data_IF_838124866729
#
_entry.id   IF_838124866729
#
_cell.length_a   1.000
_cell.length_b   1.000
_cell.length_c   1.000
_cell.angle_alpha   90.00
_cell.angle_beta   90.00
_cell.angle_gamma   90.00
#
_symmetry.space_group_name_H-M   'P 1'
#
loop_
_entity.id
_entity.type
_entity.pdbx_description
1 polymer ?
#
# COMPACT_ATOMS: atom_id res chain seq x y z
N UNK A 1 -8.36 -102.25 57.65
CA UNK A 1 -8.42 -100.82 57.17
C UNK A 1 -7.00 -100.07 58.26
N UNK A 2 -6.01 -100.23 56.80
CA UNK A 2 -6.22 -99.38 55.79
C UNK A 2 -6.98 -98.40 55.65
N UNK A 3 -6.43 -97.25 55.98
CA UNK A 3 -6.48 -95.82 55.56
C UNK A 3 -5.96 -94.82 55.62
N UNK A 4 -4.56 -95.00 56.04
CA UNK A 4 -3.51 -93.88 56.75
C UNK A 4 -2.38 -94.11 55.93
N UNK A 5 -1.76 -94.98 55.05
CA UNK A 5 -0.72 -94.75 54.58
C UNK A 5 -0.86 -94.52 52.95
N UNK A 6 -1.99 -94.14 52.19
CA UNK A 6 -2.35 -94.14 51.12
C UNK A 6 -2.20 -92.60 50.93
N UNK A 7 -2.79 -91.29 51.90
CA UNK A 7 -2.54 -90.38 51.50
C UNK A 7 -0.90 -89.52 51.73
N UNK A 8 0.13 -90.22 52.41
CA UNK A 8 1.25 -89.34 52.50
C UNK A 8 1.95 -89.49 50.96
N UNK A 9 1.56 -90.74 50.80
CA UNK A 9 2.49 -90.82 48.76
C UNK A 9 1.52 -89.98 47.57
N UNK A 10 0.64 -89.66 47.62
CA UNK A 10 -0.07 -88.54 46.79
C UNK A 10 0.27 -87.30 47.22
N UNK A 11 0.73 -86.60 47.97
CA UNK A 11 1.18 -84.77 48.92
C UNK A 11 2.35 -85.28 48.23
N UNK A 12 3.51 -86.20 48.18
CA UNK A 12 4.80 -85.98 47.90
C UNK A 12 5.09 -86.35 46.79
N UNK A 13 4.13 -87.03 45.67
CA UNK A 13 4.32 -87.07 44.25
C UNK A 13 3.72 -85.91 43.54
N UNK A 14 2.59 -84.66 44.34
CA UNK A 14 2.38 -83.87 44.08
C UNK A 14 3.10 -82.28 43.94
N UNK A 15 4.24 -82.20 45.13
CA UNK A 15 5.25 -81.35 45.40
C UNK A 15 6.72 -81.90 44.63
N UNK A 16 6.99 -83.02 44.06
CA UNK A 16 8.18 -83.47 43.22
C UNK A 16 7.62 -83.12 42.07
N UNK A 17 6.15 -83.29 41.27
CA UNK A 17 5.58 -82.65 40.01
C UNK A 17 5.31 -81.11 40.45
N UNK A 18 5.24 -80.36 41.38
CA UNK A 18 4.87 -79.25 40.87
C UNK A 18 6.00 -78.30 41.28
N UNK A 19 7.39 -79.10 42.00
CA UNK A 19 8.35 -78.25 41.98
C UNK A 19 9.39 -78.84 40.75
N UNK A 20 9.23 -79.72 40.16
CA UNK A 20 9.49 -80.51 38.66
C UNK A 20 10.13 -79.81 37.43
N UNK A 21 9.31 -78.60 37.39
CA UNK A 21 9.14 -78.00 36.04
C UNK A 21 10.04 -76.62 36.11
N UNK A 22 10.67 -76.33 37.16
CA UNK A 22 11.24 -74.97 37.55
C UNK A 22 12.93 -74.80 36.76
N UNK A 23 13.31 -76.35 36.21
CA UNK A 23 14.60 -76.16 35.71
C UNK A 23 14.49 -77.03 34.41
N UNK A 24 15.27 -76.39 33.44
CA UNK A 24 15.56 -76.68 31.87
C UNK A 24 15.00 -76.20 30.93
N UNK A 25 14.72 -74.37 30.70
CA UNK A 25 14.58 -74.04 29.45
C UNK A 25 15.59 -72.64 29.43
N UNK A 26 16.21 -72.72 28.69
CA UNK A 26 17.66 -71.68 28.98
C UNK A 26 17.18 -70.58 28.02
N UNK A 27 15.87 -69.60 28.27
CA UNK A 27 15.96 -68.38 27.12
C UNK A 27 14.36 -67.91 27.37
N UNK A 28 13.31 -68.40 28.88
CA UNK A 28 11.74 -67.85 28.98
C UNK A 28 11.94 -67.11 30.18
N UNK A 29 12.93 -66.42 30.29
CA UNK A 29 13.08 -65.25 31.02
C UNK A 29 13.43 -64.01 30.33
N UNK A 30 12.97 -63.35 29.31
CA UNK A 30 12.68 -61.90 28.80
C UNK A 30 12.05 -61.15 29.40
N UNK A 31 13.27 -59.93 30.48
CA UNK A 31 12.87 -58.83 31.23
C UNK A 31 11.41 -58.32 30.57
N UNK A 32 10.33 -58.35 31.39
CA UNK A 32 9.32 -57.52 30.68
C UNK A 32 9.73 -55.99 29.88
N UNK A 33 9.74 -56.43 28.77
CA UNK A 33 9.65 -55.06 27.60
C UNK A 33 7.90 -55.30 27.67
N UNK A 34 7.85 -53.48 27.91
CA UNK A 34 6.66 -52.83 28.07
C UNK A 34 5.91 -52.73 29.49
N UNK A 35 6.68 -51.92 29.90
CA UNK A 35 6.52 -50.54 30.64
C UNK A 35 5.21 -50.24 29.92
N UNK A 36 3.85 -50.52 30.29
CA UNK A 36 2.63 -50.05 29.37
C UNK A 36 3.23 -48.62 29.25
N UNK A 37 3.08 -48.20 27.93
CA UNK A 37 3.51 -46.95 27.26
C UNK A 37 2.63 -46.20 28.27
N UNK A 38 3.43 -45.15 29.27
CA UNK A 38 2.28 -44.42 29.55
C UNK A 38 1.32 -43.36 28.95
N UNK A 39 0.17 -43.53 28.84
CA UNK A 39 -0.36 -43.03 27.78
C UNK A 39 0.16 -41.82 27.31
N UNK A 40 0.41 -41.24 25.84
CA UNK A 40 0.69 -40.27 25.44
C UNK A 40 -0.30 -39.67 25.88
N UNK A 41 0.29 -38.16 26.28
CA UNK A 41 -0.77 -37.05 26.86
C UNK A 41 -1.06 -36.35 25.78
N UNK A 42 -2.56 -35.97 25.60
CA UNK A 42 -3.02 -35.48 24.14
C UNK A 42 -2.72 -34.48 23.97
N UNK A 43 -2.36 -33.92 22.65
CA UNK A 43 -1.61 -32.92 22.25
C UNK A 43 -2.82 -31.42 22.46
N UNK A 44 -2.41 -30.21 23.33
CA UNK A 44 -3.23 -28.92 23.25
C UNK A 44 -2.68 -28.51 22.54
N UNK A 45 -3.21 -27.70 21.80
CA UNK A 45 -2.78 -26.32 21.21
C UNK A 45 -3.59 -25.10 21.25
N UNK A 46 -3.60 -24.10 22.32
CA UNK A 46 -4.37 -22.99 22.64
C UNK A 46 -3.32 -21.41 21.94
N UNK A 47 -4.43 -21.10 21.59
CA UNK A 47 -3.94 -19.47 20.93
C UNK A 47 -3.54 -18.66 22.08
N UNK A 48 -2.92 -18.24 22.66
CA UNK A 48 -2.78 -18.04 24.10
C UNK A 48 -2.48 -16.04 23.99
N UNK A 49 -1.95 -15.60 22.56
CA UNK A 49 -2.26 -14.34 22.31
C UNK A 49 -1.99 -13.75 20.77
N UNK A 50 -2.66 -12.39 20.53
CA UNK A 50 -2.82 -12.55 18.98
C UNK A 50 -2.33 -10.95 19.05
N UNK A 51 -1.58 -10.10 18.59
CA UNK A 51 -1.24 -9.23 18.19
C UNK A 51 -1.82 -8.80 17.02
N UNK A 52 -2.02 -7.29 16.60
CA UNK A 52 -2.27 -6.99 15.38
C UNK A 52 -1.30 -5.55 15.52
N UNK A 53 -1.00 -5.27 14.46
CA UNK A 53 -0.64 -4.10 14.09
C UNK A 53 -0.93 -3.72 12.82
N UNK A 54 -0.70 -2.33 11.91
CA UNK A 54 -0.88 -1.59 10.64
C UNK A 54 0.61 -1.84 10.16
N UNK A 55 0.28 -2.73 8.17
CA UNK A 55 1.02 -2.92 7.63
C UNK A 55 0.97 -1.62 7.00
N UNK A 56 1.03 -1.89 5.79
CA UNK A 56 1.01 -0.87 4.23
C UNK A 56 -0.17 -0.36 4.25
N UNK A 57 -0.67 1.13 3.86
CA UNK A 57 -1.63 1.32 4.63
C UNK A 57 -2.05 2.74 3.17
N UNK A 58 -2.67 2.05 1.83
CA UNK A 58 -3.44 2.59 1.03
C UNK A 58 -4.34 3.53 0.91
N UNK A 59 -4.63 4.61 0.12
CA UNK A 59 -5.92 4.92 -0.29
C UNK A 59 -6.99 4.13 0.15
N UNK A 60 -7.57 2.99 -0.36
CA UNK A 60 -8.44 1.95 -0.56
C UNK A 60 -8.21 0.50 0.66
N UNK A 61 -7.42 0.90 0.79
CA UNK A 61 -6.66 -0.70 1.52
C UNK A 61 -6.00 -0.33 2.80
N UNK A 62 -6.33 -1.22 3.63
CA UNK A 62 -4.66 -0.99 4.65
C UNK A 62 -4.26 -2.81 4.92
N UNK A 63 -2.96 -3.30 4.71
CA UNK A 63 -2.76 -4.46 5.52
C UNK A 63 -2.33 -4.85 6.97
N UNK A 64 -3.49 -5.57 7.77
CA UNK A 64 -3.20 -5.70 9.27
C UNK A 64 -1.83 -7.31 9.34
N UNK A 65 -0.88 -6.72 10.39
CA UNK A 65 0.16 -7.58 10.43
C UNK A 65 -0.50 -8.32 11.63
N UNK A 66 -1.02 -9.91 11.19
CA UNK A 66 -1.87 -10.49 12.79
C UNK A 66 -0.32 -11.32 12.80
N UNK A 67 0.15 -11.61 14.55
CA UNK A 67 1.02 -12.48 15.17
C UNK A 67 0.49 -13.09 15.96
N UNK A 68 -0.57 -14.69 15.94
CA UNK A 68 -0.72 -15.53 16.87
C UNK A 68 0.25 -16.18 17.54
N UNK A 69 0.25 -16.59 18.97
CA UNK A 69 0.94 -16.76 19.61
C UNK A 69 0.15 -18.32 20.30
N UNK A 70 1.08 -19.73 19.35
CA UNK A 70 0.60 -21.05 19.84
C UNK A 70 1.21 -21.54 21.28
N UNK A 71 0.33 -21.85 21.83
CA UNK A 71 1.02 -23.00 23.28
C UNK A 71 0.60 -24.12 22.78
N UNK A 72 1.67 -24.94 22.53
CA UNK A 72 1.49 -26.47 22.80
C UNK A 72 1.85 -26.78 23.89
N UNK A 73 0.84 -27.84 24.75
CA UNK A 73 0.80 -28.41 25.74
C UNK A 73 0.65 -29.97 25.26
N UNK A 74 1.62 -30.76 26.64
CA UNK A 74 1.41 -32.80 26.15
C UNK A 74 1.79 -33.07 25.05
N UNK A 75 1.71 -34.32 24.47
CA UNK A 75 2.07 -34.53 23.52
C UNK A 75 2.32 -33.78 22.25
N UNK A 76 3.49 -34.17 21.34
CA UNK A 76 3.19 -33.30 20.68
C UNK A 76 2.04 -33.49 19.30
N UNK A 77 2.00 -31.99 18.93
CA UNK A 77 1.25 -31.89 18.15
C UNK A 77 1.81 -31.66 16.23
N UNK A 78 1.42 -32.44 15.23
CA UNK A 78 1.62 -32.73 14.26
C UNK A 78 0.79 -31.52 13.27
N UNK A 79 1.73 -31.56 12.33
CA UNK A 79 0.75 -30.51 10.94
C UNK A 79 0.08 -29.76 11.26
N UNK A 80 0.45 -28.63 12.21
CA UNK A 80 -0.06 -27.03 12.70
C UNK A 80 -0.30 -26.42 11.55
N UNK A 81 -1.50 -25.96 11.89
CA UNK A 81 -1.70 -24.91 10.39
C UNK A 81 -2.46 -24.23 11.13
N UNK A 82 -2.66 -22.67 11.16
CA UNK A 82 -3.23 -21.73 11.29
C UNK A 82 -4.22 -20.92 9.85
N UNK A 83 -5.59 -21.16 10.39
CA UNK A 83 -5.94 -19.77 9.32
C UNK A 83 -6.37 -18.79 9.80
N UNK A 84 -5.57 -17.66 9.14
CA UNK A 84 -6.26 -16.28 9.77
C UNK A 84 -7.35 -15.63 8.41
N UNK A 85 -8.35 -15.21 9.31
CA UNK A 85 -9.32 -14.89 8.47
C UNK A 85 -9.76 -12.86 9.46
N UNK A 86 -9.85 -12.03 8.12
CA UNK A 86 -10.57 -10.97 9.12
C UNK A 86 -12.16 -11.37 8.48
N UNK A 87 -12.99 -10.47 9.30
CA UNK A 87 -14.25 -10.59 9.16
C UNK A 87 -15.30 -9.00 9.15
N UNK A 88 -15.28 -8.83 8.30
CA UNK A 88 -16.06 -7.41 8.35
C UNK A 88 -17.10 -7.29 9.37
N UNK A 89 -17.25 -5.91 10.09
CA UNK A 89 -18.47 -6.03 11.09
C UNK A 89 -19.86 -6.06 10.81
N UNK A 90 -19.82 -5.19 9.49
CA UNK A 90 -21.29 -4.41 8.87
C UNK A 90 -21.76 -5.48 8.39
N UNK A 91 -20.31 -6.07 7.56
CA UNK A 91 -21.83 -7.22 6.36
C UNK A 91 -20.92 -8.87 7.39
N UNK A 92 -20.49 -9.11 8.12
CA UNK A 92 -20.43 -10.45 8.23
C UNK A 92 -19.48 -11.38 7.14
N UNK A 93 -18.84 -10.40 6.36
CA UNK A 93 -18.28 -11.07 4.92
C UNK A 93 -17.06 -11.64 5.25
N UNK A 94 -16.46 -12.32 4.66
CA UNK A 94 -14.57 -12.86 4.84
C UNK A 94 -14.27 -11.92 3.87
N UNK A 95 -13.60 -10.93 4.67
CA UNK A 95 -12.88 -9.61 3.53
C UNK A 95 -11.24 -10.20 2.99
N UNK A 96 -10.75 -11.37 3.87
CA UNK A 96 -9.36 -11.96 3.67
C UNK A 96 -8.78 -12.64 4.23
N UNK A 97 -8.17 -13.85 3.89
CA UNK A 97 -7.81 -15.21 4.50
C UNK A 97 -5.83 -15.25 4.21
N UNK A 98 -5.39 -15.83 5.63
CA UNK A 98 -4.03 -15.82 4.70
C UNK A 98 -3.71 -17.68 5.84
N UNK A 99 -3.32 -18.82 5.64
CA UNK A 99 -2.84 -19.85 5.99
C UNK A 99 -1.33 -20.15 6.34
N UNK A 100 -0.69 -20.05 7.66
CA UNK A 100 0.40 -20.21 8.16
C UNK A 100 0.65 -21.40 8.61
N UNK A 101 1.96 -22.16 8.33
CA UNK A 101 2.12 -23.52 8.80
C UNK A 101 3.53 -23.38 9.67
N UNK A 102 3.00 -24.54 10.55
CA UNK A 102 3.82 -23.78 12.20
C UNK A 102 4.52 -25.77 11.97
N UNK A 103 3.92 -26.63 11.61
CA UNK A 103 4.47 -28.05 11.31
C UNK A 103 4.21 -28.74 12.42
N UNK A 104 5.61 -28.98 13.14
CA UNK A 104 5.24 -29.95 14.67
C UNK A 104 5.85 -28.80 15.52
N UNK A 105 4.93 -29.26 16.51
CA UNK A 105 4.88 -28.07 17.77
C UNK A 105 5.35 -29.72 19.36
N UNK A 106 6.08 -29.34 19.89
CA UNK A 106 6.83 -30.29 20.72
C UNK A 106 7.36 -29.53 21.59
N UNK A 107 7.26 -29.88 23.21
CA UNK A 107 8.18 -29.53 24.00
C UNK A 107 7.66 -28.88 24.87
N UNK A 108 6.43 -28.31 25.40
CA UNK A 108 5.27 -27.45 26.11
C UNK A 108 6.01 -26.17 25.35
N UNK A 109 6.13 -25.99 23.94
CA UNK A 109 6.45 -24.57 23.55
C UNK A 109 5.47 -22.98 22.98
N UNK A 110 5.74 -22.37 23.34
CA UNK A 110 5.22 -21.20 22.58
C UNK A 110 6.06 -20.90 21.08
N UNK A 111 4.80 -20.68 19.85
CA UNK A 111 5.58 -20.21 18.95
C UNK A 111 4.85 -19.23 18.34
N UNK A 112 5.47 -18.29 17.75
CA UNK A 112 4.84 -17.14 16.68
C UNK A 112 5.24 -17.14 15.37
N UNK A 113 4.21 -17.34 14.59
CA UNK A 113 4.23 -16.42 12.81
C UNK A 113 3.78 -15.23 13.07
N UNK A 114 4.29 -14.58 11.81
CA UNK A 114 3.10 -13.36 11.65
C UNK A 114 2.66 -13.72 9.82
N UNK A 115 1.46 -12.88 9.94
CA UNK A 115 0.61 -12.92 8.94
C UNK A 115 0.28 -11.88 8.77
N UNK A 116 0.24 -11.51 7.16
CA UNK A 116 -0.69 -10.31 6.86
C UNK A 116 -2.09 -10.37 6.14
N UNK A 117 -3.09 -9.07 6.69
CA UNK A 117 -4.33 -9.79 5.78
C UNK A 117 -4.76 -8.36 5.09
N UNK A 118 -4.55 -8.32 4.06
CA UNK A 118 -5.17 -6.64 3.01
C UNK A 118 -6.95 -6.59 3.43
N UNK A 119 -7.21 -5.46 3.91
CA UNK A 119 -8.74 -5.30 3.47
C UNK A 119 -8.68 -3.89 3.13
N UNK A 120 -10.44 -3.75 3.09
CA UNK A 120 -10.45 -2.61 2.84
C UNK A 120 -10.48 -1.30 4.11
N UNK A 121 -9.48 -0.20 3.63
CA UNK A 121 -9.47 0.64 4.39
C UNK A 121 -10.77 1.62 5.18
N UNK A 122 -11.58 0.53 5.89
CA UNK A 122 -13.22 1.52 6.14
C UNK A 122 -13.37 0.36 7.67
N UNK A 123 -14.26 0.68 8.78
CA UNK A 123 -15.12 0.10 9.11
C UNK A 123 -13.85 -0.67 9.89
N UNK A 124 -14.58 -1.91 11.07
CA UNK A 124 -13.84 -2.67 11.58
C UNK A 124 -13.83 -4.21 11.20
N UNK A 125 -13.14 -4.83 11.75
CA UNK A 125 -12.86 -6.22 11.51
C UNK A 125 -12.90 -7.03 12.58
N UNK A 126 -13.33 -8.37 12.75
CA UNK A 126 -13.01 -9.46 13.49
C UNK A 126 -11.69 -10.13 13.28
N UNK A 127 -10.70 -10.27 13.71
CA UNK A 127 -10.00 -10.95 13.15
C UNK A 127 -9.22 -12.37 13.77
N UNK A 128 -9.08 -13.53 13.38
CA UNK A 128 -9.71 -14.84 13.87
C UNK A 128 -8.69 -15.79 13.09
N UNK A 129 -7.83 -16.55 14.08
CA UNK A 129 -6.75 -17.53 13.96
C UNK A 129 -7.44 -18.97 14.42
N UNK A 130 -7.89 -19.46 13.05
CA UNK A 130 -8.50 -21.07 13.18
C UNK A 130 -7.22 -21.54 13.45
N UNK A 131 -6.83 -22.61 14.52
CA UNK A 131 -5.65 -23.57 14.37
C UNK A 131 -6.42 -24.99 14.40
N UNK A 132 -5.90 -25.50 12.98
CA UNK A 132 -6.17 -26.97 12.84
C UNK A 132 -4.80 -27.94 13.25
N UNK A 133 -4.94 -28.76 13.45
CA UNK A 133 -3.94 -30.17 13.93
C UNK A 133 -4.28 -31.21 12.92
N UNK A 134 -3.49 -31.86 12.40
CA UNK A 134 -3.95 -32.60 11.39
C UNK A 134 -5.29 -32.92 10.74
N UNK A 135 -5.53 -31.18 9.87
CA UNK A 135 -6.59 -30.98 9.42
C UNK A 135 -7.91 -30.92 10.34
N UNK A 136 -7.64 -31.20 11.51
CA UNK A 136 -9.42 -31.30 12.23
C UNK A 136 -8.88 -29.42 12.88
N UNK A 137 -10.79 -28.71 12.87
CA UNK A 137 -10.08 -27.25 13.65
C UNK A 137 -9.77 -28.05 15.47
N UNK A 138 -8.93 -27.48 16.17
CA UNK A 138 -8.92 -27.61 17.56
C UNK A 138 -9.06 -26.35 18.16
N UNK A 139 -8.98 -24.98 17.91
CA UNK A 139 -8.79 -23.96 18.42
C UNK A 139 -9.08 -22.34 17.81
N UNK A 140 -9.62 -21.41 18.42
CA UNK A 140 -9.59 -20.19 17.50
C UNK A 140 -9.91 -19.51 18.63
N UNK A 141 -8.73 -18.51 17.82
CA UNK A 141 -8.85 -16.95 19.15
C UNK A 141 -9.58 -15.90 18.11
N UNK A 142 -10.06 -14.95 18.86
CA UNK A 142 -10.63 -13.92 18.23
C UNK A 142 -9.72 -12.81 18.37
N UNK A 143 -9.76 -11.64 17.91
CA UNK A 143 -9.51 -10.43 18.24
C UNK A 143 -10.06 -9.04 17.38
N UNK A 144 -10.88 -8.45 17.91
CA UNK A 144 -11.79 -7.09 17.12
C UNK A 144 -10.52 -5.73 17.12
N UNK A 145 -11.16 -5.39 15.76
CA UNK A 145 -10.17 -4.42 14.81
C UNK A 145 -11.04 -3.23 14.55
N UNK A 146 -10.88 -2.14 15.30
CA UNK A 146 -11.96 -1.11 15.04
C UNK A 146 -11.07 -0.03 14.53
N UNK A 147 -11.86 1.25 13.34
CA UNK A 147 -11.53 2.22 12.96
C UNK A 147 -10.37 1.69 11.92
N UNK A 148 -9.99 1.15 11.29
CA UNK A 148 -9.35 0.75 9.94
C UNK A 148 -9.29 2.11 9.13
N UNK A 149 -10.12 2.39 8.76
CA UNK A 149 -10.39 4.11 8.14
C UNK A 149 -9.63 4.97 8.71
N UNK A 150 -9.24 5.33 9.80
CA UNK A 150 -8.57 6.35 10.19
C UNK A 150 -7.06 6.46 9.97
N UNK A 151 -6.50 4.62 9.72
CA UNK A 151 -4.99 4.63 9.17
C UNK A 151 -4.62 5.62 8.43
N UNK A 152 -3.54 6.15 8.13
CA UNK A 152 -3.26 7.56 7.64
C UNK A 152 -2.38 6.89 6.41
N UNK A 153 -2.75 6.76 4.72
CA UNK A 153 -2.28 6.21 3.97
C UNK A 153 -0.89 6.37 3.73
N UNK A 154 0.36 5.72 3.31
CA UNK A 154 1.84 5.75 3.88
C UNK A 154 2.18 7.06 3.01
N UNK A 155 1.72 7.22 1.96
CA UNK A 155 1.64 8.23 1.13
C UNK A 155 1.23 9.74 1.69
N UNK A 156 0.17 9.91 2.47
CA UNK A 156 -0.04 11.02 3.41
C UNK A 156 1.10 11.15 4.50
N UNK A 157 1.66 10.13 5.01
CA UNK A 157 2.39 9.89 6.01
C UNK A 157 4.04 10.62 5.66
N UNK A 158 4.04 11.16 4.58
CA UNK A 158 5.51 11.62 3.99
C UNK A 158 5.91 12.77 4.78
N UNK A 159 6.88 12.99 5.57
CA UNK A 159 7.08 13.93 6.88
C UNK A 159 8.51 14.71 6.14
N UNK A 160 7.96 14.61 4.63
CA UNK A 160 8.58 16.31 3.84
C UNK A 160 7.97 17.28 4.16
N UNK A 161 8.82 18.63 4.13
CA UNK A 161 7.76 19.85 4.49
C UNK A 161 8.09 20.79 3.63
N UNK A 162 7.53 21.58 3.31
CA UNK A 162 8.05 22.36 2.55
C UNK A 162 8.52 23.87 3.89
N UNK A 163 9.78 24.34 3.98
CA UNK A 163 10.02 24.77 5.03
C UNK A 163 9.36 26.40 5.05
N UNK A 164 8.46 26.80 6.28
CA UNK A 164 7.95 27.90 6.21
C UNK A 164 9.14 28.64 7.56
N UNK A 165 9.20 30.05 6.84
CA UNK A 165 10.39 30.66 7.87
C UNK A 165 9.80 31.28 9.18
N UNK A 166 9.64 31.67 9.92
CA UNK A 166 9.09 32.54 10.96
C UNK A 166 9.52 34.14 10.78
N UNK A 167 10.30 34.10 9.82
CA UNK A 167 11.08 35.51 9.87
C UNK A 167 10.33 36.20 8.63
N UNK A 168 9.42 35.59 7.78
CA UNK A 168 8.50 36.25 6.72
C UNK A 168 9.34 35.75 5.46
N UNK A 169 10.21 35.11 5.37
CA UNK A 169 10.69 34.42 4.03
C UNK A 169 9.68 33.79 3.66
N UNK A 170 9.63 34.00 2.13
CA UNK A 170 8.94 33.16 1.51
C UNK A 170 9.25 32.10 1.16
N UNK A 171 8.46 30.93 0.84
CA UNK A 171 9.12 29.88 1.35
C UNK A 171 9.32 29.07 -0.24
N UNK A 172 9.03 30.22 -1.59
CA UNK A 172 9.23 29.86 -2.80
C UNK A 172 10.52 30.87 -3.19
N UNK A 173 11.88 30.63 -3.17
CA UNK A 173 12.76 32.03 -3.52
C UNK A 173 13.10 31.94 -5.20
N UNK A 174 13.36 33.41 -5.68
CA UNK A 174 14.10 32.94 -6.98
C UNK A 174 15.17 34.55 -6.81
N UNK A 175 15.86 34.00 -7.93
CA UNK A 175 16.89 35.11 -8.44
C UNK A 175 16.40 35.48 -9.67
N UNK A 176 16.96 36.36 -10.35
CA UNK A 176 16.91 36.63 -12.00
C UNK A 176 18.31 36.64 -12.34
N UNK A 177 18.76 35.49 -13.09
CA UNK A 177 19.71 35.40 -13.47
C UNK A 177 20.81 35.92 -14.32
N UNK A 178 19.17 36.32 -15.77
CA UNK A 178 19.58 37.35 -17.26
C UNK A 178 18.21 37.58 -17.78
N UNK A 179 18.62 38.59 -18.42
CA UNK A 179 17.25 39.62 -19.17
C UNK A 179 17.68 39.26 -20.27
N UNK A 180 16.84 38.86 -21.23
CA UNK A 180 17.09 38.68 -22.56
C UNK A 180 15.93 38.18 -23.42
N UNK A 181 15.81 39.07 -25.10
CA UNK A 181 14.98 39.38 -25.77
C UNK A 181 13.32 38.66 -25.19
N UNK A 182 13.42 39.86 -24.15
CA UNK A 182 11.80 40.01 -23.79
C UNK A 182 11.75 38.21 -22.53
N UNK A 183 12.51 38.52 -22.26
CA UNK A 183 12.58 36.97 -21.13
C UNK A 183 13.33 37.40 -20.24
N UNK A 184 12.33 37.07 -19.04
CA UNK A 184 13.39 36.59 -17.75
C UNK A 184 13.95 34.79 -17.12
N UNK A 185 15.16 34.86 -17.24
CA UNK A 185 15.73 33.53 -16.15
C UNK A 185 15.88 33.73 -14.94
N UNK A 186 14.78 32.94 -14.23
CA UNK A 186 14.69 32.83 -12.84
C UNK A 186 15.50 31.51 -12.51
N UNK A 187 16.46 31.80 -11.48
CA UNK A 187 16.80 30.53 -10.58
C UNK A 187 15.58 30.51 -9.32
N UNK A 188 14.96 29.46 -9.35
CA UNK A 188 13.89 29.32 -8.39
C UNK A 188 14.11 28.16 -7.73
N UNK A 189 14.15 28.79 -6.11
CA UNK A 189 14.72 27.46 -4.77
C UNK A 189 13.49 27.52 -3.98
N UNK A 190 13.32 26.40 -3.16
CA UNK A 190 12.97 25.95 -1.68
C UNK A 190 13.90 25.29 -1.12
N UNK A 191 13.08 24.77 0.03
CA UNK A 191 13.65 24.13 1.00
C UNK A 191 12.83 23.24 1.62
N UNK A 192 13.15 21.95 1.64
CA UNK A 192 12.72 20.83 1.87
C UNK A 192 13.22 20.14 3.11
N UNK A 193 11.97 19.83 4.14
CA UNK A 193 12.81 19.64 5.91
C UNK A 193 11.90 17.63 5.82
N UNK A 194 12.57 16.89 5.91
CA UNK A 194 12.24 16.05 6.58
C UNK A 194 12.55 15.94 8.18
N UNK A 195 11.10 16.33 8.20
CA UNK A 195 10.38 16.05 9.83
C UNK A 195 10.18 15.03 10.48
N UNK A 196 10.86 13.62 9.84
CA UNK A 196 10.37 12.39 10.34
C UNK A 196 11.58 11.93 10.96
N UNK A 197 11.74 10.34 11.41
CA UNK A 197 12.32 9.88 11.90
C UNK A 197 13.46 8.48 10.81
N UNK A 198 13.10 8.89 9.57
CA UNK A 198 13.77 7.78 8.34
C UNK A 198 13.62 8.72 7.41
N UNK A 199 14.81 8.31 6.84
CA UNK A 199 15.16 8.77 5.48
C UNK A 199 13.92 7.99 4.45
N UNK A 200 13.72 9.67 3.48
CA UNK A 200 12.69 9.46 2.33
C UNK A 200 13.27 10.06 0.99
N UNK A 201 13.30 8.90 0.10
CA UNK A 201 13.61 8.71 -1.11
C UNK A 201 12.71 8.62 -2.39
N UNK A 202 12.74 8.17 -3.82
CA UNK A 202 12.25 8.50 -4.65
C UNK A 202 11.21 10.15 -5.13
N UNK A 203 12.42 11.02 -4.56
CA UNK A 203 11.45 12.27 -4.57
C UNK A 203 11.20 12.87 -6.38
N UNK A 204 10.41 14.09 -6.18
CA UNK A 204 10.97 15.02 -7.56
C UNK A 204 9.95 15.95 -7.07
N UNK A 205 10.52 17.36 -7.76
CA UNK A 205 10.01 18.81 -7.33
C UNK A 205 9.69 19.14 -8.71
N UNK A 206 8.31 19.58 -8.98
CA UNK A 206 7.88 20.61 -10.10
C UNK A 206 7.90 21.98 -9.92
N UNK A 207 8.71 22.56 -10.31
CA UNK A 207 8.32 23.66 -10.17
C UNK A 207 7.67 24.79 -11.42
N UNK A 208 6.31 25.87 -11.43
CA UNK A 208 5.75 25.74 -12.28
C UNK A 208 5.44 27.60 -11.54
N UNK A 209 5.75 28.33 -13.47
CA UNK A 209 5.41 29.74 -13.16
C UNK A 209 4.06 29.64 -13.69
N UNK A 210 3.18 31.10 -13.10
CA UNK A 210 1.66 30.72 -13.65
C UNK A 210 1.58 32.55 -14.13
N UNK A 211 1.29 32.78 -14.98
CA UNK A 211 1.19 34.58 -15.22
C UNK A 211 -0.39 35.19 -14.27
N UNK A 212 -0.39 35.67 -13.56
CA UNK A 212 -1.39 36.38 -12.91
C UNK A 212 -2.11 37.13 -14.01
N UNK A 213 -3.33 36.70 -13.30
CA UNK A 213 -4.49 37.03 -14.61
C UNK A 213 -5.06 36.37 -15.70
N UNK A 214 -4.15 35.82 -16.21
CA UNK A 214 -5.09 34.48 -17.19
C UNK A 214 -4.54 33.39 -17.11
N UNK A 215 -3.59 32.65 -16.05
CA UNK A 215 -3.47 31.32 -15.05
C UNK A 215 -3.11 30.95 -16.45
N UNK A 216 -2.37 31.18 -17.73
CA UNK A 216 -1.26 31.07 -18.70
C UNK A 216 0.00 29.71 -17.62
N UNK A 217 0.59 28.73 -17.84
CA UNK A 217 1.53 28.43 -17.32
C UNK A 217 2.90 28.83 -18.58
N UNK A 218 3.50 29.64 -17.94
CA UNK A 218 4.43 30.64 -18.69
C UNK A 218 5.64 29.48 -18.99
N UNK A 219 6.23 28.14 -17.90
CA UNK A 219 6.97 27.39 -18.07
C UNK A 219 6.96 26.81 -16.84
N UNK A 220 7.80 25.73 -16.80
CA UNK A 220 7.66 24.33 -15.92
C UNK A 220 8.84 23.89 -16.17
N UNK A 221 9.68 23.39 -14.88
CA UNK A 221 10.63 22.40 -14.84
C UNK A 221 10.57 21.74 -13.78
N UNK A 222 11.41 20.49 -13.70
CA UNK A 222 11.30 19.17 -12.69
C UNK A 222 12.56 19.02 -12.35
N UNK A 223 12.96 18.90 -10.96
CA UNK A 223 14.30 18.25 -10.67
C UNK A 223 13.94 17.51 -9.45
N UNK A 224 14.86 16.58 -9.88
CA UNK A 224 15.03 14.91 -9.37
C UNK A 224 15.63 15.13 -8.20
N UNK A 225 14.98 14.96 -6.83
CA UNK A 225 16.17 14.94 -5.35
C UNK A 225 16.08 13.76 -5.16
N UNK A 226 17.58 13.46 -4.57
CA UNK A 226 18.20 12.32 -3.95
C UNK A 226 17.58 12.15 -2.71
N UNK A 227 17.90 10.89 -1.95
CA UNK A 227 17.68 10.94 -0.30
C UNK A 227 17.73 11.82 0.70
N UNK A 228 16.63 12.37 1.72
CA UNK A 228 16.13 13.50 1.89
C UNK A 228 16.66 12.53 3.65
N UNK A 229 17.56 12.35 4.37
CA UNK A 229 17.99 11.68 5.60
C UNK A 229 16.82 12.51 7.09
N UNK A 230 16.29 11.56 8.24
CA UNK A 230 15.95 12.27 8.68
C UNK A 230 16.38 13.78 9.53
N UNK A 231 16.19 14.87 9.66
CA UNK A 231 16.17 15.88 10.33
C UNK A 231 17.09 16.75 9.58
N UNK A 232 17.07 16.29 8.36
CA UNK A 232 17.77 17.25 7.27
C UNK A 232 16.96 17.89 6.23
N UNK A 233 17.47 19.27 5.91
CA UNK A 233 16.86 20.17 5.13
C UNK A 233 17.75 20.20 3.73
N UNK A 234 17.20 19.76 2.88
CA UNK A 234 17.71 20.34 1.34
C UNK A 234 17.32 21.41 0.64
N UNK A 235 18.07 22.08 -0.34
CA UNK A 235 17.63 23.27 -0.94
C UNK A 235 17.71 22.96 -2.85
N UNK A 236 16.36 22.23 -3.24
CA UNK A 236 16.07 21.86 -4.88
C UNK A 236 16.12 23.44 -5.20
N UNK A 237 16.84 23.68 -6.52
CA UNK A 237 16.78 24.44 -7.37
C UNK A 237 16.70 24.09 -8.87
N UNK A 238 15.73 24.75 -9.57
CA UNK A 238 15.29 24.93 -10.86
C UNK A 238 15.27 26.37 -11.72
N UNK A 239 15.87 25.78 -12.91
CA UNK A 239 15.54 27.08 -13.74
C UNK A 239 14.20 27.54 -14.35
N UNK A 240 13.22 28.49 -14.58
CA UNK A 240 12.35 28.60 -15.34
C UNK A 240 12.61 29.95 -16.42
N UNK A 241 12.21 29.98 -17.08
CA UNK A 241 12.26 31.76 -18.47
C UNK A 241 10.65 31.85 -18.70
N UNK A 242 10.87 32.72 -18.10
CA UNK A 242 9.33 33.24 -18.22
C UNK A 242 9.43 34.89 -18.88
N UNK A 243 8.33 35.37 -20.15
CA UNK A 243 8.12 36.62 -20.52
C UNK A 243 8.78 37.64 -19.31
N UNK A 244 9.40 38.86 -19.68
CA UNK A 244 9.60 39.44 -18.80
C UNK A 244 8.43 40.75 -18.62
N UNK A 245 8.55 41.65 -18.19
CA UNK A 245 7.40 42.84 -17.38
C UNK A 245 6.01 41.83 -16.99
N UNK A 246 5.30 40.89 -16.81
CA UNK A 246 4.34 39.82 -16.62
C UNK A 246 4.58 39.90 -14.10
N UNK A 247 3.70 39.50 -13.86
CA UNK A 247 4.01 39.31 -12.01
C UNK A 247 3.18 37.82 -12.62
N UNK A 248 4.12 36.75 -11.68
CA UNK A 248 3.45 35.27 -11.65
C UNK A 248 3.47 34.90 -9.99
N UNK A 249 2.63 33.84 -10.05
CA UNK A 249 2.49 32.65 -9.36
C UNK A 249 3.82 31.72 -9.48
N UNK A 250 4.44 31.30 -8.53
CA UNK A 250 5.66 30.12 -8.57
C UNK A 250 4.80 28.91 -7.62
N UNK A 251 4.62 28.10 -8.24
CA UNK A 251 3.79 27.05 -7.37
C UNK A 251 5.15 26.11 -7.64
N UNK A 252 5.15 25.23 -6.29
CA UNK A 252 6.38 24.04 -6.27
C UNK A 252 5.57 22.83 -5.74
N UNK A 253 5.32 21.79 -6.29
CA UNK A 253 4.21 20.53 -6.35
C UNK A 253 5.34 19.39 -5.99
N UNK A 254 5.75 19.16 -4.45
CA UNK A 254 6.53 17.44 -4.53
C UNK A 254 5.88 16.58 -4.72
N UNK A 255 6.74 15.71 -5.06
CA UNK A 255 5.77 14.35 -5.46
C UNK A 255 6.84 13.20 -4.96
N UNK A 256 6.18 11.83 -4.77
CA UNK A 256 6.99 11.08 -3.54
C UNK A 256 6.38 9.53 -4.85
N UNK A 257 6.89 8.70 -5.48
CA UNK A 257 6.75 7.47 -6.28
C UNK A 257 5.10 8.27 -6.85
N UNK A 258 4.92 8.71 -7.22
CA UNK A 258 3.70 9.20 -8.15
C UNK A 258 2.65 9.66 -7.62
N UNK A 259 3.05 10.03 -6.09
CA UNK A 259 2.16 10.57 -5.32
C UNK A 259 2.51 12.03 -4.76
N UNK A 260 1.47 13.01 -5.22
CA UNK A 260 1.74 14.78 -4.77
C UNK A 260 1.74 14.38 -3.17
N UNK A 261 3.18 15.09 -2.54
CA UNK A 261 2.99 14.92 -1.03
C UNK A 261 2.71 15.97 -0.13
N UNK A 262 3.29 17.41 -1.19
CA UNK A 262 3.23 18.81 -0.47
C UNK A 262 3.08 19.66 -1.96
N UNK A 263 2.73 20.76 -1.31
CA UNK A 263 2.49 22.05 -2.29
C UNK A 263 3.17 23.46 -1.12
N UNK A 264 3.45 24.00 -2.34
CA UNK A 264 3.68 25.53 -1.61
C UNK A 264 4.05 26.39 -2.90
N UNK A 265 3.40 27.92 -2.53
CA UNK A 265 2.81 29.13 -3.45
C UNK A 265 4.19 29.91 -3.03
N UNK A 266 4.55 31.15 -4.16
CA UNK A 266 5.01 32.37 -4.07
C UNK A 266 4.80 33.28 -4.84
N UNK A 267 5.08 34.41 -5.19
CA UNK A 267 5.10 35.38 -5.92
C UNK A 267 6.40 35.63 -6.65
N UNK A 268 6.06 36.08 -7.62
CA UNK A 268 7.33 36.61 -8.38
C UNK A 268 6.85 38.07 -9.38
N UNK A 269 7.25 39.03 -8.47
CA UNK A 269 7.07 40.72 -9.46
C UNK A 269 8.26 40.99 -9.96
N UNK A 270 7.89 40.71 -11.24
CA UNK A 270 8.76 40.98 -12.74
C UNK A 270 8.30 42.33 -13.11
N UNK A 271 6.93 42.58 -13.17
CA UNK A 271 5.96 43.66 -13.35
C UNK A 271 6.18 45.40 -12.73
N UNK A 272 6.55 46.64 -13.37
CA UNK A 272 6.36 47.54 -12.87
C UNK A 272 5.29 48.40 -12.03
N UNK A 273 5.08 47.88 -11.11
CA UNK A 273 3.90 48.73 -10.24
C UNK A 273 3.56 47.56 -8.58
N UNK A 274 2.23 47.87 -8.54
CA UNK A 274 1.74 47.21 -7.48
C UNK A 274 2.21 45.58 -7.46
N UNK A 275 2.89 44.75 -7.13
CA UNK A 275 3.32 43.53 -6.77
C UNK A 275 2.40 42.80 -6.50
N UNK A 276 2.54 41.96 -6.56
CA UNK A 276 1.16 40.33 -6.06
C UNK A 276 1.69 39.98 -4.42
N UNK A 277 0.78 39.84 -3.65
CA UNK A 277 0.85 38.88 -2.73
C UNK A 277 0.00 37.86 -3.02
N UNK A 278 0.99 36.54 -1.98
CA UNK A 278 0.53 35.25 -2.33
C UNK A 278 -1.20 34.74 -2.00
N UNK A 279 -1.87 35.62 -1.68
CA UNK A 279 -3.56 35.60 -0.78
C UNK A 279 -3.89 36.71 -2.22
N UNK A 280 -3.38 37.28 -2.93
CA UNK A 280 -4.22 38.32 -3.95
C UNK A 280 -4.98 37.23 -4.82
N UNK A 281 -6.54 36.90 -4.74
CA UNK A 281 -7.04 36.94 -5.71
C UNK A 281 -7.63 37.83 -6.45
N UNK A 282 -6.83 38.54 -6.87
CA UNK A 282 -7.51 39.68 -7.22
C UNK A 282 -7.40 39.36 -9.47
N UNK A 283 -8.76 39.44 -9.37
CA UNK A 283 -9.07 39.65 -11.17
C UNK A 283 -9.02 41.45 -10.78
N UNK A 284 -8.09 41.92 -10.81
CA UNK A 284 -7.63 43.45 -10.89
C UNK A 284 -8.07 43.72 -12.54
N UNK A 285 -8.77 44.39 -12.50
CA UNK A 285 -9.19 45.12 -14.18
C UNK A 285 -8.14 46.34 -14.53
N UNK A 286 -6.52 45.71 -14.15
CA UNK A 286 -5.60 46.67 -14.17
C UNK A 286 -5.48 45.73 -15.95
N UNK A 287 -5.42 47.12 -17.05
CA UNK A 287 -5.47 46.44 -18.59
C UNK A 287 -3.55 46.18 -18.77
N UNK A 288 -2.95 45.53 -17.96
CA UNK A 288 -1.31 45.26 -18.05
C UNK A 288 -1.47 44.06 -19.42
N UNK A 289 -1.57 44.66 -20.68
CA UNK A 289 -2.40 43.79 -21.52
C UNK A 289 -1.30 42.56 -21.64
N UNK A 290 -2.20 41.43 -20.98
CA UNK A 290 -2.05 40.11 -21.73
C UNK A 290 -1.60 39.90 -23.03
N UNK A 291 -0.52 39.54 -23.77
CA UNK A 291 -0.26 38.86 -24.91
C UNK A 291 -0.40 37.39 -24.97
N UNK A 292 -0.95 36.45 -25.62
CA UNK A 292 -0.43 35.53 -26.22
C UNK A 292 0.53 35.06 -26.59
N UNK A 293 1.10 35.79 -27.15
CA UNK A 293 2.11 35.40 -28.30
C UNK A 293 3.13 35.29 -27.50
N UNK A 294 3.46 35.96 -26.38
CA UNK A 294 4.91 36.01 -25.15
C UNK A 294 5.26 34.58 -24.95
N UNK A 295 3.97 34.12 -24.94
CA UNK A 295 3.94 32.31 -24.05
C UNK A 295 3.80 31.73 -24.96
N UNK A 296 4.68 31.50 -26.02
CA UNK A 296 4.36 30.57 -27.09
C UNK A 296 6.06 30.05 -27.06
N UNK A 297 6.23 29.09 -26.54
CA UNK A 297 7.55 27.90 -26.46
C UNK A 297 8.02 28.05 -27.65
N UNK A 298 9.39 28.76 -27.23
CA UNK A 298 10.08 28.76 -28.50
C UNK A 298 11.26 26.66 -28.32
N UNK A 299 10.92 26.14 -29.07
CA UNK A 299 11.57 25.00 -29.15
C UNK A 299 12.32 25.06 -29.69
N UNK A 300 13.74 25.01 -29.15
CA UNK A 300 15.18 24.99 -29.25
C UNK A 300 15.87 23.69 -30.46
N UNK A 301 15.62 24.09 -31.74
CA UNK A 301 15.97 23.06 -32.75
C UNK A 301 16.58 21.64 -32.14
N UNK A 302 16.20 20.87 -32.44
CA UNK A 302 16.04 19.68 -32.63
C UNK A 302 16.70 19.13 -34.17
N UNK A 303 17.84 19.15 -34.29
CA UNK A 303 18.71 19.13 -35.86
C UNK A 303 17.10 18.16 -37.14
N UNK A 304 17.23 18.76 -37.92
CA UNK A 304 16.47 17.93 -38.93
C UNK A 304 17.42 16.97 -39.83
N UNK A 305 16.65 15.47 -39.00
CA UNK A 305 17.16 14.89 -39.95
C UNK A 305 16.18 14.31 -41.04
N UNK A 306 16.88 14.36 -42.22
CA UNK A 306 15.94 14.88 -43.74
C UNK A 306 15.49 13.77 -43.62
N UNK A 307 14.25 13.10 -43.89
CA UNK A 307 13.36 12.45 -44.73
C UNK A 307 12.40 12.99 -45.63
N UNK A 308 12.07 12.65 -46.84
CA UNK A 308 12.19 12.90 -48.23
C UNK A 308 10.67 12.62 -48.15
N UNK A 309 9.00 14.35 -48.33
CA UNK A 309 7.99 13.65 -48.73
C UNK A 309 7.99 13.15 -50.20
N UNK A 310 7.20 11.73 -49.90
CA UNK A 310 6.93 11.34 -51.25
C UNK A 310 5.69 11.95 -51.25
N UNK A 311 5.26 12.27 -52.84
CA UNK A 311 3.99 13.10 -53.60
C UNK A 311 3.35 12.30 -53.58
N UNK A 312 1.97 12.64 -53.12
CA UNK A 312 0.90 12.11 -54.24
C UNK A 312 -0.33 14.12 -53.84
N UNK A 313 -0.04 14.78 -55.17
CA UNK A 313 -0.81 15.87 -55.72
C UNK A 313 -2.46 16.24 -54.83
N UNK A 314 -2.60 17.32 -55.38
CA UNK A 314 -3.70 17.86 -55.22
C UNK A 314 -5.15 17.70 -56.21
N UNK A 315 -6.16 18.45 -55.07
CA UNK A 315 -7.19 19.19 -55.63
C UNK A 315 -8.26 19.35 -54.79
N UNK A 316 -8.19 20.68 -54.19
CA UNK A 316 -9.05 21.53 -54.76
C UNK A 316 -10.06 22.53 -54.18
N UNK A 317 -10.01 23.50 -53.59
CA UNK A 317 -10.64 24.16 -52.12
C UNK A 317 -12.18 24.32 -52.93
N UNK A 318 -12.86 24.02 -52.17
CA UNK A 318 -14.31 25.24 -51.49
C UNK A 318 -14.80 25.20 -50.31
N UNK A 319 -14.93 26.20 -49.73
CA UNK A 319 -16.03 26.32 -47.96
C UNK A 319 -17.10 25.64 -48.21
N UNK A 320 -16.95 25.06 -46.96
CA UNK A 320 -18.64 24.58 -46.42
C UNK A 320 -18.63 24.24 -45.36
N UNK A 321 -19.31 24.79 -44.21
CA UNK A 321 -19.61 24.83 -42.96
C UNK A 321 -20.08 22.82 -42.48
N UNK A 322 -20.11 22.33 -41.64
CA UNK A 322 -20.38 21.50 -41.69
C UNK A 322 -21.54 21.38 -41.16
N UNK A 323 -22.48 20.72 -42.20
CA UNK A 323 -23.98 20.63 -42.23
C UNK A 323 -24.06 19.21 -41.56
N UNK A 324 -24.97 19.03 -40.56
CA UNK A 324 -25.79 17.40 -40.41
C UNK A 324 -25.99 17.44 -41.96
N UNK A 325 -26.13 16.65 -42.77
CA UNK A 325 -26.35 16.19 -43.48
C UNK A 325 -28.04 15.50 -43.67
N UNK A 326 -28.71 15.91 -44.53
CA UNK A 326 -30.17 15.85 -44.62
C UNK A 326 -30.62 14.22 -44.95
N UNK A 327 -29.54 13.58 -44.54
CA UNK A 327 -29.86 11.91 -43.95
C UNK A 327 -30.83 11.70 -42.90
N UNK A 328 -30.10 12.13 -41.90
CA UNK A 328 -30.67 12.19 -40.44
C UNK A 328 -32.16 12.64 -40.39
N UNK A 329 -32.53 13.58 -41.16
CA UNK A 329 -33.91 13.94 -40.92
C UNK A 329 -34.80 13.05 -41.54
N UNK A 330 -34.74 12.13 -42.91
CA UNK A 330 -35.30 11.50 -43.09
C UNK A 330 -35.57 10.23 -42.26
N UNK A 331 -34.61 9.49 -41.84
CA UNK A 331 -34.39 8.55 -40.63
C UNK A 331 -35.82 9.24 -39.07
N UNK A 332 -35.50 10.61 -38.97
CA UNK A 332 -36.36 11.02 -37.86
C UNK A 332 -37.91 10.95 -38.08
N UNK A 333 -38.12 11.24 -39.52
CA UNK A 333 -39.76 10.91 -39.40
C UNK A 333 -40.10 9.84 -40.28
N UNK A 334 -39.30 8.73 -40.44
CA UNK A 334 -39.94 7.02 -40.40
C UNK A 334 -39.84 6.75 -39.19
N UNK A 335 -39.03 7.16 -38.36
CA UNK A 335 -39.42 6.22 -36.42
C UNK A 335 -40.43 7.25 -36.01
N UNK A 336 -40.66 8.37 -36.53
CA UNK A 336 -42.12 9.09 -35.62
C UNK A 336 -43.23 8.38 -36.69
N UNK A 337 -43.42 8.01 -37.92
CA UNK A 337 -44.56 7.61 -38.48
C UNK A 337 -44.88 6.30 -37.95
N UNK A 338 -43.56 5.18 -37.90
CA UNK A 338 -43.70 3.73 -36.89
C UNK A 338 -44.27 3.75 -35.77
N UNK A 339 -43.88 4.89 -34.67
CA UNK A 339 -44.53 4.72 -33.30
C UNK A 339 -45.54 5.25 -33.07
N UNK A 340 -46.27 6.09 -33.95
CA UNK A 340 -47.88 6.21 -34.27
C UNK A 340 -48.61 5.24 -34.79
N UNK A 341 -47.90 4.31 -35.35
CA UNK A 341 -48.94 3.23 -36.04
C UNK A 341 -48.70 2.27 -34.44
N UNK A 342 -48.38 2.20 -33.89
CA UNK A 342 -48.29 1.13 -32.81
C UNK A 342 -48.67 1.56 -31.69
N UNK A 343 -49.53 3.01 -32.04
CA UNK A 343 -50.40 3.09 -30.63
C UNK A 343 -51.67 3.50 -31.02
N UNK A 344 -52.47 2.71 -32.10
CA UNK A 344 -53.56 3.19 -32.36
C UNK A 344 -53.95 1.43 -32.30
#
# INVERSE_FOLDING_TARGET
MRTESLLLGVVALAVVLGVGVAVGVPGALDPPEDTPDRPEKPAMVDVVEMTIAPGDVGGENATLRVRPFLAQRGGAAENVTVLLRAVDHDTGFVAATQRLSYGTLDGDVTRSREGALTVARQGGYDVQAIVYVNGSRVETGVRDVDGVGTLTPDYRDTPLQFQDFDAGLPVIEYSIDAVENNRSTLSVSTYLTNTGDRTVDDLELVLTARQNGSNVVADRTTVELGAVGSGKTVQPTGTIVVPDDYNYYLDAVLWRDGTVVATARSTANLAPGTGLRVDDNTTTDDDEGFQASDFESTESGREEGTEEPLTETQAGGSGGQPGFGVAVAVVALVAAALIARTRQ
#
